data_IF_520533352996
#
_entry.id   IF_520533352996
#
_cell.length_a   1.000
_cell.length_b   1.000
_cell.length_c   1.000
_cell.angle_alpha   90.00
_cell.angle_beta   90.00
_cell.angle_gamma   90.00
#
_symmetry.space_group_name_H-M   'P 1'
#
loop_
_entity.id
_entity.type
_entity.pdbx_description
1 polymer ?
#
# COMPACT_ATOMS: atom_id res chain seq x y z
N UNK A 1 -1.38 16.44 -8.01
CA UNK A 1 -1.11 14.95 -9.69
C UNK A 1 -2.32 14.65 -9.75
N UNK A 2 -3.85 15.35 -9.99
CA UNK A 2 -5.47 15.58 -10.64
C UNK A 2 -4.88 16.03 -11.67
N UNK A 3 -4.07 17.16 -12.14
CA UNK A 3 -4.27 17.08 -13.81
C UNK A 3 -3.71 16.13 -14.77
N UNK A 4 -3.02 15.03 -14.70
CA UNK A 4 -2.40 14.28 -15.41
C UNK A 4 -3.28 13.43 -15.69
N UNK A 5 -4.91 13.06 -14.91
CA UNK A 5 -5.73 12.12 -14.83
C UNK A 5 -6.89 12.57 -15.77
N UNK A 6 -7.34 14.29 -15.96
CA UNK A 6 -7.78 14.90 -16.56
C UNK A 6 -7.42 15.06 -17.72
N UNK A 7 -6.51 15.19 -18.39
CA UNK A 7 -6.38 15.30 -19.40
C UNK A 7 -6.24 13.68 -20.75
N UNK A 8 -6.23 12.42 -19.33
CA UNK A 8 -6.66 11.12 -20.12
C UNK A 8 -7.65 10.67 -20.10
N UNK A 9 -8.39 10.89 -19.34
CA UNK A 9 -9.61 10.80 -19.64
C UNK A 9 -10.30 11.65 -21.01
N UNK A 10 -9.85 12.60 -20.80
CA UNK A 10 -10.86 14.10 -22.32
C UNK A 10 -10.33 13.83 -23.29
N UNK A 11 -9.83 12.74 -23.99
CA UNK A 11 -9.63 12.00 -25.55
C UNK A 11 -9.40 10.31 -25.59
N UNK A 12 -10.89 10.25 -25.41
CA UNK A 12 -11.20 9.17 -26.53
C UNK A 12 -10.77 7.79 -26.42
N UNK A 13 -9.97 7.47 -25.53
CA UNK A 13 -9.34 6.22 -25.45
C UNK A 13 -10.47 5.09 -24.33
N UNK A 14 -10.83 6.12 -23.45
CA UNK A 14 -11.67 4.89 -22.36
C UNK A 14 -13.28 4.72 -23.05
N UNK A 15 -13.49 5.83 -23.72
CA UNK A 15 -14.85 5.53 -24.32
C UNK A 15 -15.21 4.32 -25.38
N UNK A 16 -13.86 4.23 -25.97
CA UNK A 16 -14.20 3.10 -27.23
C UNK A 16 -14.23 1.62 -26.28
N UNK A 17 -13.96 1.73 -24.96
CA UNK A 17 -14.30 0.19 -25.04
C UNK A 17 -15.73 -0.21 -24.21
N UNK A 18 -16.30 -1.53 -25.26
CA UNK A 18 -17.89 -1.73 -25.34
C UNK A 18 -18.25 -2.11 -23.89
N UNK A 19 -17.06 -2.55 -23.35
CA UNK A 19 -17.70 -3.36 -21.60
C UNK A 19 -17.88 -2.21 -20.75
N UNK A 20 -18.83 -1.64 -20.14
CA UNK A 20 -19.07 -0.75 -19.37
C UNK A 20 -18.93 -1.24 -17.87
N UNK A 21 -18.90 -2.05 -17.39
CA UNK A 21 -18.19 -2.86 -16.42
C UNK A 21 -17.12 -2.63 -16.56
N UNK A 22 -16.35 -2.82 -17.43
CA UNK A 22 -14.38 -2.61 -17.45
C UNK A 22 -14.40 -1.40 -17.59
N UNK A 23 -15.19 -0.16 -17.84
CA UNK A 23 -15.38 0.73 -17.39
C UNK A 23 -15.05 1.49 -16.68
N UNK A 24 -15.98 0.95 -15.54
CA UNK A 24 -15.81 1.32 -14.70
C UNK A 24 -15.43 0.79 -13.52
N UNK A 25 -14.46 -0.46 -13.37
CA UNK A 25 -13.64 -1.26 -12.94
C UNK A 25 -12.01 -0.65 -13.06
N UNK A 26 -12.24 -0.03 -14.38
CA UNK A 26 -10.63 0.52 -15.19
C UNK A 26 -10.68 2.48 -14.06
N UNK A 27 -12.08 2.84 -14.21
CA UNK A 27 -12.12 4.47 -13.35
C UNK A 27 -12.07 3.80 -11.70
N UNK A 28 -12.16 3.18 -11.20
CA UNK A 28 -12.29 2.38 -9.82
C UNK A 28 -11.07 2.21 -8.93
N UNK A 29 -10.05 1.69 -10.27
CA UNK A 29 -8.81 1.26 -10.31
C UNK A 29 -7.80 2.54 -9.77
N UNK A 30 -8.19 3.17 -10.91
CA UNK A 30 -7.40 4.44 -10.55
C UNK A 30 -7.63 5.59 -9.50
N UNK A 31 -9.16 5.47 -9.28
CA UNK A 31 -9.72 6.47 -8.27
C UNK A 31 -9.42 5.80 -6.66
N UNK A 32 -10.40 4.86 -6.82
CA UNK A 32 -9.72 4.15 -5.40
C UNK A 32 -8.36 3.31 -5.05
N UNK A 33 -7.94 2.38 -5.73
CA UNK A 33 -6.85 1.11 -5.78
C UNK A 33 -5.52 1.97 -5.78
N UNK A 34 -5.43 2.69 -6.35
CA UNK A 34 -4.17 3.31 -6.84
C UNK A 34 -3.98 4.71 -5.69
N UNK A 35 -4.89 5.24 -5.21
CA UNK A 35 -4.86 6.13 -4.30
C UNK A 35 -4.63 5.66 -2.48
N UNK A 36 -5.34 4.46 -2.45
CA UNK A 36 -5.23 3.52 -1.48
C UNK A 36 -3.29 3.01 -1.37
N UNK A 37 -3.13 2.67 -2.29
CA UNK A 37 -1.57 2.42 -2.46
C UNK A 37 -0.57 3.29 -2.00
N UNK A 38 -1.21 4.39 -2.86
CA UNK A 38 -0.40 5.69 -2.34
C UNK A 38 -0.25 6.30 -0.82
N UNK A 39 -1.30 6.28 -0.24
CA UNK A 39 -2.27 6.10 1.22
C UNK A 39 -1.36 4.92 2.53
N UNK A 40 -1.33 3.56 1.95
CA UNK A 40 -0.54 2.67 2.53
C UNK A 40 0.73 2.72 2.72
N UNK A 41 1.45 3.08 1.44
CA UNK A 41 2.33 3.59 1.19
C UNK A 41 3.21 5.10 2.26
N UNK A 42 2.91 5.71 2.49
CA UNK A 42 3.00 7.16 3.27
C UNK A 42 2.88 6.87 4.88
N UNK A 43 1.58 5.79 4.96
CA UNK A 43 1.48 5.01 6.43
C UNK A 43 2.81 4.39 6.53
N UNK A 44 2.92 3.09 5.98
CA UNK A 44 3.95 2.46 5.95
C UNK A 44 5.69 3.39 6.21
N UNK A 45 5.78 4.06 5.13
CA UNK A 45 6.88 4.90 5.93
C UNK A 45 7.25 5.93 7.07
N UNK A 46 6.05 5.75 7.55
CA UNK A 46 5.20 6.61 8.83
C UNK A 46 5.88 5.76 9.90
N UNK A 47 5.59 4.65 9.76
CA UNK A 47 5.67 3.41 10.44
C UNK A 47 7.70 2.99 10.71
N UNK A 48 7.76 2.75 9.88
CA UNK A 48 9.13 2.79 9.85
C UNK A 48 9.87 3.71 10.26
N UNK A 49 10.00 4.98 9.86
CA UNK A 49 10.55 6.28 10.87
C UNK A 49 9.98 6.13 11.90
N UNK A 50 8.59 6.20 12.83
CA UNK A 50 8.74 5.65 14.20
C UNK A 50 9.53 4.82 14.65
N UNK A 51 9.81 3.65 13.92
CA UNK A 51 10.72 2.27 14.14
C UNK A 51 12.26 2.86 14.37
N UNK A 52 12.71 3.58 13.57
CA UNK A 52 14.13 4.19 13.49
C UNK A 52 14.47 5.17 14.59
N UNK A 53 13.17 6.12 14.97
CA UNK A 53 13.33 6.98 15.79
C UNK A 53 13.40 6.71 17.18
N UNK A 54 12.53 5.45 17.32
CA UNK A 54 12.24 4.72 18.49
C UNK A 54 13.90 3.41 18.69
N UNK A 55 13.97 3.14 17.49
CA UNK A 55 15.01 2.02 17.53
C UNK A 55 16.41 2.48 18.86
N UNK A 56 16.95 3.68 19.00
CA UNK A 56 17.86 3.85 19.52
C UNK A 56 17.43 3.85 21.18
N UNK A 57 16.28 4.35 21.63
CA UNK A 57 15.71 3.75 23.01
C UNK A 57 16.45 2.72 23.56
N UNK A 58 16.56 1.21 22.75
CA UNK A 58 16.53 -0.09 22.89
C UNK A 58 18.04 -0.39 22.40
N UNK A 59 18.93 0.49 21.37
CA UNK A 59 20.10 -0.05 21.13
C UNK A 59 20.95 1.19 20.63
N UNK A 60 21.95 0.28 21.28
CA UNK A 60 23.04 1.61 21.08
C UNK A 60 23.85 1.28 19.81
N UNK A 61 23.85 1.58 19.00
CA UNK A 61 24.40 1.58 17.61
C UNK A 61 26.07 1.71 17.50
N UNK A 62 26.57 2.36 18.16
CA UNK A 62 27.76 2.80 18.35
C UNK A 62 28.79 1.11 18.66
N UNK A 63 27.80 0.71 20.02
CA UNK A 63 28.72 -0.49 20.29
C UNK A 63 27.89 -1.91 19.68
N UNK A 64 27.11 -1.16 18.87
CA UNK A 64 26.06 -2.74 18.12
C UNK A 64 25.16 -3.45 19.46
N UNK A 65 25.33 -3.36 20.18
CA UNK A 65 24.12 -3.91 21.63
C UNK A 65 22.89 -3.35 21.80
N UNK A 66 22.72 -3.92 22.46
CA UNK A 66 21.14 -3.74 23.24
C UNK A 66 21.56 -2.96 24.38
N UNK A 67 21.20 -2.11 24.90
CA UNK A 67 21.17 -0.99 26.48
C UNK A 67 21.06 -1.63 27.21
N UNK A 68 20.14 -2.32 27.55
CA UNK A 68 19.85 -3.34 28.71
C UNK A 68 18.31 -4.10 28.38
N UNK A 69 18.66 -5.28 28.87
CA UNK A 69 17.64 -6.46 28.66
C UNK A 69 16.33 -6.06 29.39
N UNK A 70 16.04 -5.08 30.55
CA UNK A 70 14.95 -4.87 31.04
C UNK A 70 14.08 -4.55 30.27
N UNK A 71 14.33 -3.54 29.35
CA UNK A 71 13.47 -2.49 28.69
C UNK A 71 12.51 -3.57 27.68
N UNK A 72 13.47 -4.76 27.30
CA UNK A 72 12.68 -5.71 26.32
C UNK A 72 11.78 -6.42 26.89
N UNK A 73 12.00 -6.51 28.14
CA UNK A 73 11.03 -7.15 29.12
C UNK A 73 9.87 -6.12 29.26
N UNK A 74 9.59 -4.60 29.22
CA UNK A 74 8.99 -3.95 29.48
C UNK A 74 7.53 -4.75 28.81
N UNK A 75 6.37 -4.55 29.37
CA UNK A 75 5.23 -4.62 28.95
C UNK A 75 4.78 -3.24 27.73
N UNK A 76 5.25 -2.37 28.11
CA UNK A 76 5.23 -1.15 27.10
C UNK A 76 6.15 -1.61 25.65
N UNK A 77 6.99 -2.30 25.54
CA UNK A 77 7.96 -2.71 24.63
C UNK A 77 7.01 -4.24 24.09
N UNK A 78 6.63 -5.06 24.84
CA UNK A 78 5.84 -5.78 24.19
C UNK A 78 3.99 -5.75 23.61
N UNK A 79 3.54 -4.58 24.06
CA UNK A 79 2.80 -3.74 23.21
C UNK A 79 3.05 -3.69 22.19
N UNK A 80 4.06 -3.06 22.12
CA UNK A 80 4.44 -1.88 20.81
C UNK A 80 4.84 -2.78 19.58
N UNK A 81 5.72 -3.78 20.25
CA UNK A 81 5.67 -4.97 19.61
C UNK A 81 4.74 -5.79 18.65
N UNK A 82 4.17 -5.86 19.51
CA UNK A 82 2.21 -6.54 19.06
C UNK A 82 1.40 -5.56 18.41
N UNK A 83 1.38 -4.76 18.48
CA UNK A 83 1.08 -3.58 17.45
C UNK A 83 1.60 -3.24 16.41
N UNK A 84 2.36 -3.14 16.31
CA UNK A 84 3.44 -3.36 14.86
C UNK A 84 3.25 -4.39 14.23
N UNK A 85 3.12 -5.56 14.83
CA UNK A 85 3.09 -7.07 14.05
C UNK A 85 1.60 -6.73 13.23
N UNK A 86 0.59 -6.44 13.90
CA UNK A 86 -0.97 -6.55 13.59
C UNK A 86 -0.79 -5.59 12.46
N UNK A 87 -0.61 -4.29 12.22
CA UNK A 87 -0.52 -3.48 11.78
C UNK A 87 0.36 -3.81 10.10
N UNK A 88 1.16 -4.51 10.29
CA UNK A 88 1.86 -4.84 9.69
C UNK A 88 1.14 -6.21 8.70
N UNK A 89 0.79 -7.05 9.75
CA UNK A 89 0.06 -8.03 9.00
C UNK A 89 -1.40 -7.73 8.01
N UNK A 90 -2.14 -6.87 8.77
CA UNK A 90 -3.05 -5.75 7.96
C UNK A 90 -2.90 -5.21 6.57
N UNK A 91 -1.88 -4.14 7.08
CA UNK A 91 -1.26 -3.79 5.36
C UNK A 91 -0.36 -4.59 4.26
N UNK A 92 0.06 -5.86 4.73
CA UNK A 92 0.54 -7.16 4.02
C UNK A 92 -0.89 -7.82 3.36
N UNK A 93 -1.97 -7.64 3.81
CA UNK A 93 -3.03 -8.55 3.51
C UNK A 93 -3.51 -7.10 2.48
N UNK A 94 -3.85 -6.03 2.84
CA UNK A 94 -4.14 -4.88 1.92
C UNK A 94 -4.03 -5.04 0.77
N UNK A 95 -2.08 -4.37 0.47
CA UNK A 95 -1.52 -4.71 -0.42
C UNK A 95 -1.80 -6.26 -1.51
N UNK A 96 -1.60 -7.07 -1.03
CA UNK A 96 -1.66 -8.47 -1.50
C UNK A 96 -3.24 -8.73 -2.67
N UNK A 97 -4.55 -8.19 -1.64
CA UNK A 97 -5.91 -7.74 -2.14
C UNK A 97 -5.54 -6.96 -3.55
N UNK A 98 -4.95 -5.59 -3.43
CA UNK A 98 -4.94 -4.41 -4.04
C UNK A 98 -4.92 -5.33 -5.31
N UNK A 99 -3.04 -6.24 -5.01
CA UNK A 99 -2.47 -6.43 -6.49
C UNK A 99 -3.20 -7.52 -7.25
N UNK A 100 -4.09 -8.47 -6.26
CA UNK A 100 -4.71 -9.28 -7.07
C UNK A 100 -5.79 -8.94 -7.61
N UNK A 101 -6.88 -7.57 -7.48
CA UNK A 101 -7.52 -6.84 -7.98
C UNK A 101 -6.74 -5.78 -9.03
N UNK A 102 -5.89 -5.28 -8.80
CA UNK A 102 -4.94 -5.05 -10.24
C UNK A 102 -5.21 -5.78 -11.56
N UNK A 103 -4.39 -6.82 -10.93
CA UNK A 103 -3.95 -7.88 -12.13
C UNK A 103 -5.60 -8.43 -12.75
N UNK A 104 -6.82 -8.59 -12.08
CA UNK A 104 -7.76 -9.02 -12.76
C UNK A 104 -8.09 -8.06 -13.82
N UNK A 105 -8.32 -6.55 -13.63
CA UNK A 105 -8.39 -5.74 -14.20
C UNK A 105 -7.81 -5.91 -15.40
N UNK A 106 -6.13 -5.88 -15.02
CA UNK A 106 -5.57 -6.10 -16.71
C UNK A 106 -5.79 -7.33 -17.85
N UNK A 107 -5.99 -8.07 -17.01
CA UNK A 107 -6.38 -9.75 -17.77
C UNK A 107 -7.75 -9.08 -18.54
N UNK A 108 -8.77 -8.79 -17.90
CA UNK A 108 -10.20 -8.10 -18.31
C UNK A 108 -9.37 -7.21 -19.74
N UNK A 109 -8.36 -6.24 -19.72
CA UNK A 109 -8.24 -5.17 -20.71
C UNK A 109 -7.74 -6.50 -21.87
N UNK A 110 -6.78 -7.06 -21.60
CA UNK A 110 -6.11 -7.94 -22.31
C UNK A 110 -7.36 -8.98 -23.28
N UNK A 111 -8.25 -9.45 -22.16
CA UNK A 111 -9.25 -10.26 -23.17
C UNK A 111 -10.10 -9.35 -23.62
N UNK A 112 -10.30 -8.24 -23.54
CA UNK A 112 -11.27 -7.11 -24.57
C UNK A 112 -10.38 -6.94 -25.44
N UNK A 113 -9.17 -6.27 -25.30
CA UNK A 113 -8.28 -5.90 -26.74
C UNK A 113 -8.35 -7.63 -27.91
N UNK A 114 -8.19 -8.83 -27.05
CA UNK A 114 -7.89 -9.74 -28.06
C UNK A 114 -9.79 -10.51 -28.71
N UNK A 115 -10.55 -9.99 -28.14
CA UNK A 115 -12.12 -9.96 -28.77
C UNK A 115 -12.43 -9.12 -29.31
N UNK A 116 -11.79 -7.85 -29.83
CA UNK A 116 -12.06 -6.95 -31.31
C UNK A 116 -10.97 -7.24 -31.92
#
# INVERSE_FOLDING_TARGET
>A
TTGVYDSGLSAGKIENIRNDQLKYEIMNLYNHYYKRLVYNGEILDGVIGQIDLHRDEYFDRANMKLKSWDYIKSPEFLLKIDYLKGRNIEYTFLTQENVKEIKRIINSISDELENN
#
